data_IF_876944274366
#
_entry.id   IF_876944274366
#
_cell.length_a   1.000
_cell.length_b   1.000
_cell.length_c   1.000
_cell.angle_alpha   90.00
_cell.angle_beta   90.00
_cell.angle_gamma   90.00
#
_symmetry.space_group_name_H-M   'P 1'
#
loop_
_entity.id
_entity.type
_entity.pdbx_description
1 polymer ?
#
# COMPACT_ATOMS: atom_id res chain seq x y z
N UNK A 1 -3.97 -7.86 30.04
CA UNK A 1 -2.96 -7.28 29.05
C UNK A 1 -3.79 -7.40 27.60
N UNK A 2 -4.84 -6.89 27.54
CA UNK A 2 -5.89 -6.88 26.48
C UNK A 2 -6.13 -5.43 25.89
N UNK A 3 -6.11 -4.34 26.24
CA UNK A 3 -6.52 -2.96 26.24
C UNK A 3 -6.06 -2.65 24.83
N UNK A 4 -4.79 -2.36 24.08
CA UNK A 4 -4.33 -2.54 23.38
C UNK A 4 -5.30 -2.95 22.11
N UNK A 5 -4.90 -4.44 21.96
CA UNK A 5 -5.93 -5.12 20.51
C UNK A 5 -7.48 -4.38 20.30
N UNK A 6 -8.05 -4.35 21.86
CA UNK A 6 -9.82 -4.10 22.02
C UNK A 6 -9.74 -2.64 21.16
N UNK A 7 -8.77 -1.54 21.58
CA UNK A 7 -8.81 -0.31 21.05
C UNK A 7 -8.32 -0.06 19.64
N UNK A 8 -7.91 -0.98 19.43
CA UNK A 8 -7.31 -1.13 17.36
C UNK A 8 -8.54 -1.69 16.86
N UNK A 9 -9.07 -3.11 17.36
CA UNK A 9 -10.13 -3.66 16.23
C UNK A 9 -11.71 -2.07 16.87
N UNK A 10 -11.74 -1.60 18.10
CA UNK A 10 -12.89 -1.02 18.12
C UNK A 10 -12.94 0.51 17.10
N UNK A 11 -11.69 0.75 17.10
CA UNK A 11 -11.45 1.96 16.25
C UNK A 11 -11.16 1.63 14.36
N UNK A 12 -11.00 0.19 14.06
CA UNK A 12 -10.75 -0.43 13.05
C UNK A 12 -9.58 -0.19 12.48
N UNK A 13 -8.49 0.09 13.59
CA UNK A 13 -7.13 0.47 12.70
C UNK A 13 -6.21 -0.17 12.18
N UNK A 14 -6.50 -1.62 11.95
CA UNK A 14 -5.99 -2.46 10.85
C UNK A 14 -6.76 -2.11 9.61
N UNK A 15 -8.23 -1.84 9.36
CA UNK A 15 -8.42 -1.45 8.26
C UNK A 15 -8.31 -0.09 7.76
N UNK A 16 -8.00 0.44 8.49
CA UNK A 16 -7.55 1.81 8.17
C UNK A 16 -6.01 2.21 7.78
N UNK A 17 -5.23 1.51 8.50
CA UNK A 17 -3.84 1.31 8.44
C UNK A 17 -3.91 0.41 6.78
N UNK A 18 -4.63 -0.21 6.39
CA UNK A 18 -5.05 -1.18 4.89
C UNK A 18 -4.87 -0.12 3.93
N UNK A 19 -6.32 0.87 4.09
CA UNK A 19 -7.03 1.65 3.57
C UNK A 19 -5.96 2.54 2.88
N UNK A 20 -5.09 2.79 3.84
CA UNK A 20 -4.09 4.11 3.99
C UNK A 20 -2.89 3.70 3.14
N UNK A 21 -2.57 2.43 2.96
CA UNK A 21 -1.07 1.87 2.75
C UNK A 21 -1.50 2.01 0.87
N UNK A 22 -2.99 1.24 0.62
CA UNK A 22 -3.54 0.79 -0.68
C UNK A 22 -3.76 1.94 -1.08
N UNK A 23 -4.34 3.28 -0.65
CA UNK A 23 -4.37 4.74 -1.29
C UNK A 23 -3.07 5.09 -1.72
N UNK A 24 -2.30 4.76 -1.07
CA UNK A 24 -0.71 5.69 -1.28
C UNK A 24 0.13 4.84 -2.50
N UNK A 25 -0.18 3.65 -2.34
CA UNK A 25 0.83 2.36 -3.48
C UNK A 25 -0.19 2.92 -4.72
N UNK A 26 -1.27 2.77 -4.89
CA UNK A 26 -2.88 3.29 -6.04
C UNK A 26 -1.91 4.58 -6.56
N UNK A 27 -1.35 4.95 -5.54
CA UNK A 27 -0.96 6.76 -6.02
C UNK A 27 0.60 6.64 -6.41
N UNK A 28 1.34 5.70 -6.11
CA UNK A 28 2.35 5.73 -6.98
C UNK A 28 2.74 5.07 -8.08
N UNK A 29 1.57 4.00 -8.09
CA UNK A 29 1.69 3.32 -9.25
C UNK A 29 1.11 4.20 -11.01
N UNK A 30 0.28 5.37 -10.12
CA UNK A 30 -0.17 6.41 -11.52
C UNK A 30 0.63 6.88 -11.66
N UNK A 31 1.83 7.39 -10.62
CA UNK A 31 3.17 8.36 -10.68
C UNK A 31 3.76 7.90 -11.90
N UNK A 32 4.10 6.46 -11.52
CA UNK A 32 5.07 5.45 -12.40
C UNK A 32 4.74 5.63 -13.82
N UNK A 33 3.67 5.69 -13.97
CA UNK A 33 2.90 5.89 -15.67
C UNK A 33 3.77 6.76 -16.40
N UNK A 34 4.30 8.06 -15.79
CA UNK A 34 4.52 9.41 -16.79
C UNK A 34 6.09 9.32 -16.80
N UNK A 35 6.68 8.40 -16.82
CA UNK A 35 7.78 7.74 -16.45
C UNK A 35 7.99 7.13 -17.95
N UNK A 36 9.63 7.50 -17.99
CA UNK A 36 9.78 6.80 -19.68
C UNK A 36 9.73 5.51 -19.55
N UNK A 37 9.47 4.74 -20.87
CA UNK A 37 9.37 3.33 -20.98
C UNK A 37 11.12 2.77 -20.75
N UNK A 38 10.68 1.61 -20.01
CA UNK A 38 12.60 1.46 -19.47
C UNK A 38 12.51 0.30 -18.31
N UNK A 39 13.56 -0.01 -18.59
CA UNK A 39 14.06 -1.38 -17.29
C UNK A 39 13.59 -0.60 -15.42
N UNK A 40 13.84 0.15 -15.40
CA UNK A 40 13.86 0.62 -14.37
C UNK A 40 12.09 1.16 -13.85
N UNK A 41 11.55 1.85 -14.84
CA UNK A 41 10.17 1.69 -15.07
C UNK A 41 9.59 0.57 -14.72
N UNK A 42 10.00 -0.28 -15.43
CA UNK A 42 9.43 -1.67 -15.52
C UNK A 42 9.72 -2.40 -13.41
N UNK A 43 11.12 -2.40 -13.42
CA UNK A 43 11.00 -2.63 -11.65
C UNK A 43 10.68 -2.04 -10.68
N UNK A 44 10.04 -0.73 -10.96
CA UNK A 44 9.86 0.16 -10.09
C UNK A 44 8.34 -0.28 -10.07
N UNK A 45 7.33 -0.37 -11.29
CA UNK A 45 6.38 -1.07 -10.94
C UNK A 45 6.07 -2.26 -10.42
N UNK A 46 6.92 -3.35 -10.40
CA UNK A 46 7.00 -4.70 -10.06
C UNK A 46 6.98 -4.23 -8.86
N UNK A 47 7.58 -3.71 -7.95
CA UNK A 47 8.04 -3.44 -6.65
C UNK A 47 6.73 -2.94 -6.05
N UNK A 48 6.48 -1.85 -6.88
CA UNK A 48 5.33 -1.01 -6.35
C UNK A 48 3.93 -1.61 -6.36
N UNK A 49 3.42 -2.85 -7.17
CA UNK A 49 2.79 -3.76 -7.45
C UNK A 49 2.63 -4.95 -6.32
N UNK A 50 4.01 -5.79 -5.63
CA UNK A 50 4.26 -6.39 -5.14
C UNK A 50 3.98 -5.83 -3.49
N UNK A 51 4.02 -4.88 -3.44
CA UNK A 51 3.59 -3.70 -2.25
C UNK A 51 2.25 -3.75 -2.31
N UNK A 52 0.73 -3.16 -3.09
CA UNK A 52 -0.37 -3.35 -3.28
C UNK A 52 -1.00 -4.82 -2.70
N UNK A 53 -0.21 -5.68 -3.37
CA UNK A 53 -1.16 -7.23 -3.68
C UNK A 53 -0.29 -8.00 -2.33
N UNK A 54 0.58 -7.83 -1.40
CA UNK A 54 0.81 -7.82 0.11
C UNK A 54 -0.35 -7.53 1.00
N UNK A 55 -0.85 -6.95 0.66
CA UNK A 55 -2.09 -6.53 1.38
C UNK A 55 -3.14 -7.73 1.47
N UNK A 56 -3.32 -8.75 2.08
CA UNK A 56 -3.73 -9.65 2.60
C UNK A 56 -4.88 -9.17 3.53
#
# INVERSE_FOLDING_TARGET
>A
MVAVLEIIEKHHGYEKALSLARRYTQKALKELRVLPDGTYKAILKELTQDLLDRTM
#
